data_IF_529211012284
#
_entry.id   IF_529211012284
#
_cell.length_a   1.000
_cell.length_b   1.000
_cell.length_c   1.000
_cell.angle_alpha   90.00
_cell.angle_beta   90.00
_cell.angle_gamma   90.00
#
_symmetry.space_group_name_H-M   'P 1'
#
loop_
_entity.id
_entity.type
_entity.pdbx_description
1 polymer ?
#
# COMPACT_ATOMS: atom_id res chain seq x y z
N UNK A 1 -6.73 -1.52 -32.01
CA UNK A 1 -7.57 -2.16 -31.16
C UNK A 1 -8.54 -3.38 -31.56
N UNK A 2 -8.60 -3.85 -31.15
CA UNK A 2 -8.98 -5.43 -32.02
C UNK A 2 -10.34 -5.13 -31.97
N UNK A 3 -10.98 -6.29 -33.24
CA UNK A 3 -12.26 -6.13 -33.84
C UNK A 3 -13.44 -6.57 -32.42
N UNK A 4 -12.97 -7.22 -31.63
CA UNK A 4 -13.83 -7.80 -30.25
C UNK A 4 -13.53 -6.45 -29.09
N UNK A 5 -12.52 -5.58 -29.44
CA UNK A 5 -13.05 -4.28 -28.06
C UNK A 5 -13.84 -3.28 -29.14
N UNK A 6 -14.08 -3.40 -30.33
CA UNK A 6 -14.85 -2.06 -30.85
C UNK A 6 -16.22 -3.13 -30.95
N UNK A 7 -16.53 -4.21 -30.96
CA UNK A 7 -18.01 -4.58 -30.86
C UNK A 7 -18.87 -4.58 -29.32
N UNK A 8 -17.73 -4.26 -28.53
CA UNK A 8 -18.07 -4.05 -27.46
C UNK A 8 -18.29 -2.60 -26.69
N UNK A 9 -17.84 -2.16 -27.33
CA UNK A 9 -18.37 -0.76 -27.51
C UNK A 9 -19.36 -0.13 -28.19
N UNK A 10 -19.42 -1.16 -28.87
CA UNK A 10 -20.71 -0.80 -29.62
C UNK A 10 -22.00 -1.37 -29.20
N UNK A 11 -21.83 -2.20 -28.64
CA UNK A 11 -23.28 -3.10 -28.09
C UNK A 11 -23.62 -1.98 -26.54
N UNK A 12 -22.39 -1.66 -25.77
CA UNK A 12 -22.47 -0.45 -24.77
C UNK A 12 -23.43 0.43 -25.18
N UNK A 13 -22.49 1.26 -26.05
CA UNK A 13 -23.45 2.35 -26.49
C UNK A 13 -24.77 2.04 -26.74
N UNK A 14 -25.36 1.14 -27.31
CA UNK A 14 -26.71 0.92 -27.65
C UNK A 14 -27.51 1.07 -26.41
N UNK A 15 -26.95 -0.16 -25.61
CA UNK A 15 -27.43 -0.41 -23.90
C UNK A 15 -26.82 1.22 -23.42
N UNK A 16 -26.19 1.92 -23.65
CA UNK A 16 -26.80 3.41 -22.63
C UNK A 16 -27.95 4.28 -23.45
N UNK A 17 -28.32 4.02 -24.51
CA UNK A 17 -29.53 4.63 -24.89
C UNK A 17 -30.92 4.19 -24.47
N UNK A 18 -30.57 3.13 -23.94
CA UNK A 18 -32.01 2.76 -23.55
C UNK A 18 -32.07 2.59 -22.01
N UNK A 19 -31.10 3.45 -21.17
CA UNK A 19 -31.22 3.49 -19.39
C UNK A 19 -31.39 4.88 -19.28
N UNK A 20 -32.07 5.84 -19.65
CA UNK A 20 -32.37 6.97 -18.98
C UNK A 20 -33.48 6.93 -17.63
N UNK A 21 -32.78 6.28 -16.63
CA UNK A 21 -33.55 7.21 -15.26
C UNK A 21 -33.06 5.79 -14.45
N UNK A 22 -32.23 4.81 -14.27
CA UNK A 22 -31.48 4.26 -13.23
C UNK A 22 -29.94 4.11 -13.42
N UNK A 23 -29.62 4.87 -12.09
CA UNK A 23 -28.09 4.81 -11.73
C UNK A 23 -27.07 5.15 -12.53
N UNK A 24 -26.75 6.94 -12.77
CA UNK A 24 -25.60 6.86 -12.94
C UNK A 24 -23.83 6.59 -12.40
N UNK A 25 -24.33 6.16 -11.30
CA UNK A 25 -22.98 5.18 -10.72
C UNK A 25 -22.47 3.97 -11.48
N UNK A 26 -23.68 2.88 -11.68
CA UNK A 26 -23.12 1.84 -12.02
C UNK A 26 -23.24 1.72 -13.20
N UNK A 27 -23.48 3.25 -14.27
CA UNK A 27 -23.10 2.96 -15.57
C UNK A 27 -21.59 3.56 -15.95
N UNK A 28 -21.34 4.42 -14.69
CA UNK A 28 -20.10 5.15 -14.50
C UNK A 28 -19.06 4.08 -14.22
N UNK A 29 -19.30 2.90 -13.50
CA UNK A 29 -18.48 1.97 -12.91
C UNK A 29 -18.49 1.09 -14.24
N UNK A 30 -19.11 0.58 -15.01
CA UNK A 30 -19.28 -0.29 -16.15
C UNK A 30 -18.47 0.18 -16.95
N UNK A 31 -18.74 1.99 -17.40
CA UNK A 31 -17.84 2.61 -18.25
C UNK A 31 -16.30 2.12 -17.85
N UNK A 32 -16.05 3.00 -16.79
CA UNK A 32 -14.70 2.75 -16.23
C UNK A 32 -13.70 1.36 -16.30
N UNK A 33 -15.17 0.37 -16.01
CA UNK A 33 -14.55 -1.14 -16.04
C UNK A 33 -14.05 -1.36 -17.54
N UNK A 34 -14.70 -0.70 -18.63
CA UNK A 34 -14.73 -1.16 -19.88
C UNK A 34 -13.49 -0.42 -20.91
N UNK A 35 -13.58 0.56 -20.90
CA UNK A 35 -12.62 1.62 -21.33
C UNK A 35 -11.44 1.45 -20.43
N UNK A 36 -11.15 1.14 -19.40
CA UNK A 36 -9.78 0.46 -18.69
C UNK A 36 -9.32 2.18 -18.59
N UNK A 37 -9.51 2.63 -18.36
CA UNK A 37 -9.62 4.40 -17.36
C UNK A 37 -9.22 3.86 -15.95
N UNK A 38 -8.04 4.72 -15.42
CA UNK A 38 -8.12 4.42 -14.28
C UNK A 38 -9.08 4.33 -13.42
N UNK A 39 -9.37 3.18 -12.30
CA UNK A 39 -10.79 3.09 -11.61
C UNK A 39 -10.39 3.99 -10.34
N UNK A 40 -9.89 5.14 -10.09
CA UNK A 40 -9.43 6.08 -9.27
C UNK A 40 -9.19 7.59 -9.65
N UNK A 41 -9.99 7.47 -11.05
CA UNK A 41 -9.52 9.25 -11.80
C UNK A 41 -9.97 10.32 -10.82
N UNK A 42 -11.12 9.84 -10.11
CA UNK A 42 -11.78 11.35 -9.40
C UNK A 42 -11.54 11.00 -7.91
N UNK A 43 -10.42 11.29 -7.07
CA UNK A 43 -10.72 11.09 -5.43
C UNK A 43 -11.23 12.57 -5.78
N UNK A 44 -11.98 13.20 -4.67
CA UNK A 44 -12.61 14.31 -4.35
C UNK A 44 -11.64 14.96 -3.95
N UNK A 45 -11.52 16.32 -3.85
CA UNK A 45 -10.86 17.33 -2.58
C UNK A 45 -10.84 17.22 -1.44
N UNK A 46 -9.62 16.65 -1.03
CA UNK A 46 -9.65 16.70 0.21
C UNK A 46 -9.81 14.87 1.26
N UNK A 47 -10.36 14.46 -0.01
CA UNK A 47 -10.24 12.48 -0.03
C UNK A 47 -8.91 12.32 0.17
N UNK A 48 -8.38 10.74 0.30
CA UNK A 48 -7.01 10.42 0.38
C UNK A 48 -7.54 8.94 -0.10
N UNK A 49 -6.79 8.63 -1.11
CA UNK A 49 -6.64 7.33 -1.55
C UNK A 49 -5.22 6.79 -0.78
N UNK A 50 -5.41 5.62 -0.31
CA UNK A 50 -4.98 4.24 0.05
C UNK A 50 -4.57 3.26 -0.83
N UNK A 51 -3.56 2.95 -1.47
CA UNK A 51 -3.72 1.72 -2.86
C UNK A 51 -2.50 0.94 -2.36
N UNK A 52 -3.08 -0.68 -2.02
CA UNK A 52 -2.27 -1.35 -2.69
C UNK A 52 -2.16 -1.70 -4.09
N UNK A 53 -0.68 -1.85 -3.91
CA UNK A 53 -0.52 -1.68 -5.65
C UNK A 53 -0.22 -2.78 -5.97
N UNK A 54 -0.76 -4.25 -7.13
CA UNK A 54 -0.36 -5.22 -7.62
C UNK A 54 1.19 -4.83 -8.72
N UNK A 55 2.15 -5.40 -7.44
CA UNK A 55 3.34 -4.65 -8.25
C UNK A 55 4.02 -6.52 -8.54
N UNK A 56 3.04 -7.20 -8.67
CA UNK A 56 3.41 -9.18 -8.56
C UNK A 56 3.51 -9.13 -7.39
N UNK A 57 4.78 -9.25 -6.90
CA UNK A 57 5.53 -10.18 -6.15
C UNK A 57 5.98 -8.94 -5.12
N UNK A 58 5.85 -9.18 -3.50
CA UNK A 58 6.11 -7.97 -2.48
C UNK A 58 5.16 -6.50 -2.29
N UNK A 59 5.62 -5.59 -1.25
CA UNK A 59 4.75 -4.92 -0.80
C UNK A 59 4.74 -3.18 -2.22
N UNK A 60 4.18 -2.67 -2.44
CA UNK A 60 4.14 -0.82 -2.52
C UNK A 60 2.35 -0.59 -2.28
N UNK A 61 2.34 0.75 -1.35
CA UNK A 61 1.73 1.24 -1.26
C UNK A 61 1.59 3.09 -1.21
N UNK A 62 0.56 3.34 -2.56
CA UNK A 62 0.37 4.44 -2.79
C UNK A 62 -0.53 5.36 -1.84
N UNK A 63 -0.10 6.21 -0.88
CA UNK A 63 -1.15 7.34 -0.08
C UNK A 63 -0.54 8.16 -1.26
N UNK A 64 -2.56 8.93 -1.12
CA UNK A 64 -2.10 10.20 -2.52
C UNK A 64 -3.55 11.06 -2.04
N UNK A 65 -3.23 12.62 -2.05
CA UNK A 65 -4.15 13.50 -1.77
C UNK A 65 -3.74 14.82 -2.31
N UNK A 66 -4.43 15.70 -2.56
CA UNK A 66 -4.50 16.59 -3.67
C UNK A 66 -3.87 17.73 -2.53
N UNK A 67 -4.13 17.72 -1.27
CA UNK A 67 -3.45 18.08 -0.14
C UNK A 67 -2.14 18.36 0.58
N UNK A 68 -1.90 17.17 0.32
CA UNK A 68 -0.29 16.78 0.88
C UNK A 68 0.82 16.04 -0.39
N UNK A 69 0.72 15.57 -1.41
CA UNK A 69 0.70 14.66 -2.30
C UNK A 69 0.65 13.43 -2.07
N UNK A 70 2.05 13.14 -2.69
CA UNK A 70 1.89 11.72 -2.65
C UNK A 70 3.28 10.92 -1.65
N UNK A 71 2.83 9.73 -1.13
CA UNK A 71 4.09 9.10 -0.05
C UNK A 71 3.67 7.58 -0.58
N UNK A 72 4.72 6.92 -0.66
CA UNK A 72 4.95 5.76 -1.11
C UNK A 72 5.54 5.08 -0.50
N UNK A 73 4.95 3.59 0.40
CA UNK A 73 5.55 3.08 1.51
C UNK A 73 5.85 1.59 0.61
N UNK A 74 7.39 0.92 0.84
CA UNK A 74 7.91 0.05 -0.36
C UNK A 74 7.41 0.22 -1.69
N UNK A 75 8.54 -0.63 -1.90
CA UNK A 75 8.72 -0.71 -3.64
C UNK A 75 8.53 -1.71 -4.72
N UNK A 76 8.34 -2.78 -3.82
CA UNK A 76 8.04 -3.89 -4.35
C UNK A 76 9.29 -4.45 -4.66
N UNK A 77 9.45 -5.75 -5.88
CA UNK A 77 10.58 -6.25 -6.16
C UNK A 77 11.59 -5.70 -7.26
N UNK A 78 12.65 -7.02 -7.31
CA UNK A 78 13.50 -5.46 -8.65
C UNK A 78 12.92 -6.49 -9.98
N UNK A 79 12.01 -7.20 -10.02
CA UNK A 79 12.17 -7.95 -11.16
C UNK A 79 10.79 -7.30 -12.05
N UNK A 80 9.91 -6.55 -10.91
CA UNK A 80 8.44 -6.42 -11.46
C UNK A 80 8.62 -4.38 -10.82
N UNK A 81 9.59 -4.25 -10.93
CA UNK A 81 10.13 -2.81 -10.77
C UNK A 81 9.34 -1.81 -11.91
N UNK A 82 9.04 -2.05 -12.93
CA UNK A 82 8.70 -1.72 -14.13
C UNK A 82 6.90 -1.77 -14.50
N UNK A 83 6.18 -2.81 -13.46
CA UNK A 83 4.95 -2.29 -13.16
C UNK A 83 4.99 -1.11 -12.30
N UNK A 84 5.51 -0.85 -11.06
CA UNK A 84 5.42 0.14 -10.47
C UNK A 84 5.50 1.13 -10.70
N UNK A 85 6.31 1.23 -11.79
CA UNK A 85 6.91 2.76 -12.58
C UNK A 85 5.64 2.92 -13.80
N UNK A 86 5.28 1.86 -14.34
CA UNK A 86 4.30 1.87 -15.12
C UNK A 86 3.17 2.71 -15.14
N UNK A 87 2.64 2.15 -13.46
CA UNK A 87 1.12 2.16 -12.48
C UNK A 87 1.05 3.84 -11.90
N UNK A 88 2.34 4.21 -11.44
CA UNK A 88 2.94 5.47 -10.71
C UNK A 88 3.03 6.26 -12.10
N UNK A 89 3.10 6.25 -13.11
CA UNK A 89 3.05 7.08 -14.65
C UNK A 89 1.92 7.42 -14.70
N UNK A 90 0.94 6.04 -14.56
CA UNK A 90 -0.44 6.04 -15.30
C UNK A 90 -1.35 7.13 -14.73
N UNK A 91 -0.50 7.14 -13.67
CA UNK A 91 -1.87 8.40 -12.23
C UNK A 91 -1.19 9.70 -12.25
N UNK A 92 -0.40 10.16 -13.63
CA UNK A 92 0.06 11.42 -13.21
C UNK A 92 1.57 12.07 -12.62
N UNK A 93 1.47 10.95 -11.35
CA UNK A 93 2.41 11.41 -10.72
C UNK A 93 4.24 11.53 -11.29
N UNK A 94 4.69 12.75 -11.01
CA UNK A 94 5.79 13.19 -11.27
C UNK A 94 6.65 13.48 -9.82
N UNK A 95 5.74 13.32 -9.08
CA UNK A 95 6.84 13.85 -7.73
C UNK A 95 6.19 12.78 -6.57
N UNK A 96 6.74 12.53 -5.72
CA UNK A 96 6.99 11.57 -4.50
C UNK A 96 7.36 12.35 -3.46
N UNK A 97 6.61 13.20 -2.55
CA UNK A 97 6.99 13.79 -1.18
C UNK A 97 8.14 13.13 -0.14
N UNK A 98 7.35 11.45 0.05
CA UNK A 98 7.93 10.87 1.08
C UNK A 98 7.95 9.37 0.61
N UNK A 99 9.11 8.93 0.06
CA UNK A 99 9.48 7.28 0.48
C UNK A 99 9.72 6.88 1.74
N UNK A 100 8.40 5.75 1.97
CA UNK A 100 8.90 5.51 3.25
C UNK A 100 9.43 3.23 3.22
N UNK A 101 10.73 2.99 3.55
CA UNK A 101 11.05 1.77 3.25
C UNK A 101 11.29 1.27 4.58
N UNK A 102 10.15 -0.01 4.25
CA UNK A 102 9.97 -0.73 5.87
C UNK A 102 10.95 -1.11 6.87
N UNK A 103 11.86 -2.39 5.71
CA UNK A 103 13.13 -2.59 5.97
C UNK A 103 13.75 -3.12 4.59
N UNK A 104 14.77 -3.79 4.83
CA UNK A 104 15.50 -3.94 3.24
C UNK A 104 15.70 -5.51 2.38
N UNK A 105 14.59 -5.96 2.50
CA UNK A 105 14.61 -7.36 1.50
C UNK A 105 13.99 -6.57 0.22
N UNK A 106 14.27 -7.69 -0.21
CA UNK A 106 14.54 -7.27 -2.04
C UNK A 106 13.06 -7.25 -2.31
N UNK A 107 12.42 -7.53 -1.90
CA UNK A 107 10.65 -6.82 -2.43
C UNK A 107 9.97 -6.18 -1.73
N UNK A 108 10.29 -5.85 -1.01
CA UNK A 108 10.14 -4.17 -0.17
C UNK A 108 11.25 -2.84 -1.07
N UNK A 109 12.11 -2.92 -1.35
CA UNK A 109 13.28 -2.02 -1.50
C UNK A 109 13.39 -2.63 -3.04
N UNK A 110 13.09 -2.92 -3.85
CA UNK A 110 13.50 -3.56 -5.08
C UNK A 110 13.08 -2.39 -6.10
N UNK A 111 12.09 -2.35 -6.03
CA UNK A 111 11.30 -0.98 -7.31
C UNK A 111 12.29 0.20 -6.76
N UNK A 112 13.04 0.13 -5.69
CA UNK A 112 13.43 2.05 -5.81
C UNK A 112 14.52 2.38 -6.45
N UNK A 113 14.97 1.85 -7.60
CA UNK A 113 16.16 2.47 -8.21
C UNK A 113 14.80 2.62 -9.80
N UNK A 114 13.71 1.82 -10.19
CA UNK A 114 13.33 2.43 -11.22
C UNK A 114 12.74 3.77 -10.79
N UNK A 115 11.60 4.00 -8.84
CA UNK A 115 11.17 4.69 -8.47
C UNK A 115 12.18 6.62 -8.95
N UNK A 116 13.40 5.89 -8.25
CA UNK A 116 14.87 7.24 -8.69
C UNK A 116 15.02 7.62 -9.59
N UNK A 117 14.66 6.96 -10.79
CA UNK A 117 14.85 7.09 -11.99
C UNK A 117 13.97 7.68 -12.77
N UNK A 118 12.83 7.65 -12.16
CA UNK A 118 11.25 8.19 -13.20
C UNK A 118 10.65 9.56 -12.27
N UNK A 119 10.91 9.39 -10.90
CA UNK A 119 10.24 10.21 -10.17
C UNK A 119 11.40 11.38 -9.45
N UNK A 120 10.71 12.62 -8.99
CA UNK A 120 11.04 13.28 -7.79
C UNK A 120 11.06 12.56 -6.77
N UNK A 121 12.10 12.49 -5.85
CA UNK A 121 11.80 12.24 -4.68
C UNK A 121 11.99 12.67 -3.37
N UNK A 122 11.71 13.62 -2.66
CA UNK A 122 12.34 14.71 -1.82
C UNK A 122 12.72 13.95 -0.35
N UNK A 123 11.32 13.10 -0.02
CA UNK A 123 12.06 12.40 1.12
C UNK A 123 12.58 11.07 1.54
N UNK A 124 13.54 10.19 2.07
CA UNK A 124 13.63 8.76 1.69
C UNK A 124 13.95 8.65 3.33
N UNK A 125 13.01 7.43 3.93
CA UNK A 125 12.78 7.24 5.16
C UNK A 125 13.20 5.84 5.38
N UNK A 126 13.88 5.45 6.60
CA UNK A 126 14.68 3.89 6.48
C UNK A 126 14.64 4.04 7.91
N UNK A 127 14.64 2.94 8.53
CA UNK A 127 15.42 2.42 9.58
C UNK A 127 16.91 2.37 9.42
N UNK A 128 17.66 2.42 10.58
CA UNK A 128 18.99 1.97 10.55
C UNK A 128 19.46 1.07 10.03
N UNK A 129 18.64 0.28 9.33
CA UNK A 129 19.37 -1.05 9.04
C UNK A 129 19.82 -1.46 7.93
N UNK A 130 20.96 -2.06 7.75
CA UNK A 130 21.88 -2.54 6.89
C UNK A 130 21.86 -3.97 6.40
N UNK A 131 21.79 -4.19 5.14
CA UNK A 131 22.11 -5.58 4.51
C UNK A 131 22.99 -5.75 3.40
N UNK A 132 23.43 -7.29 3.19
CA UNK A 132 24.68 -7.60 2.12
C UNK A 132 23.83 -8.06 1.08
N UNK A 133 22.80 -7.47 0.34
CA UNK A 133 22.29 -8.17 -1.09
C UNK A 133 22.64 -6.79 -1.96
N UNK A 134 22.54 -7.66 -3.22
CA UNK A 134 22.80 -6.82 -4.08
C UNK A 134 21.70 -5.50 -4.51
N UNK A 135 20.57 -5.79 -3.98
CA UNK A 135 19.63 -5.20 -4.43
C UNK A 135 19.82 -3.67 -3.43
N UNK A 136 20.10 -4.20 -1.82
CA UNK A 136 20.63 -3.21 -1.14
C UNK A 136 21.56 -2.18 -1.24
N UNK A 137 23.17 -2.58 -1.81
CA UNK A 137 24.03 -1.89 -2.46
C UNK A 137 23.72 -1.27 -3.40
N UNK A 138 22.78 -1.64 -4.61
CA UNK A 138 22.37 -0.35 -5.64
C UNK A 138 21.42 -0.01 -5.26
N UNK A 139 20.79 0.13 -4.22
CA UNK A 139 19.30 1.33 -3.46
C UNK A 139 20.14 1.92 -3.07
N UNK A 140 21.26 1.80 -2.00
CA UNK A 140 22.26 2.82 -1.22
C UNK A 140 22.95 3.84 -2.17
N UNK A 141 23.61 2.89 -3.18
CA UNK A 141 24.48 3.97 -4.65
C UNK A 141 23.60 4.44 -5.41
N UNK A 142 22.19 4.41 -5.61
CA UNK A 142 21.35 5.31 -6.54
C UNK A 142 20.66 6.69 -5.71
N UNK A 143 20.74 6.66 -4.18
CA UNK A 143 20.29 7.35 -3.80
C UNK A 143 21.57 8.32 -3.23
N UNK A 144 23.06 7.78 -2.96
CA UNK A 144 23.52 8.79 -2.96
C UNK A 144 24.03 9.65 -4.26
N UNK A 145 23.43 8.60 -5.56
CA UNK A 145 23.84 9.26 -6.61
C UNK A 145 23.11 10.51 -7.11
N UNK A 146 21.72 10.72 -6.51
CA UNK A 146 20.64 11.22 -6.30
C UNK A 146 20.71 12.56 -5.29
N UNK A 147 21.92 12.55 -4.67
CA UNK A 147 22.35 13.42 -3.02
C UNK A 147 21.02 14.05 -2.49
N UNK A 148 20.35 12.36 -2.40
CA UNK A 148 19.36 12.07 -1.52
C UNK A 148 19.89 11.46 0.01
N UNK A 149 19.32 11.67 1.01
CA UNK A 149 19.62 10.81 2.43
C UNK A 149 18.41 10.18 3.18
N UNK A 150 18.59 9.21 3.95
CA UNK A 150 17.45 8.82 4.43
C UNK A 150 17.50 9.18 5.77
N UNK A 151 16.70 9.76 6.07
CA UNK A 151 15.82 10.24 7.50
C UNK A 151 15.50 8.65 8.30
N UNK A 152 15.91 9.00 9.24
CA UNK A 152 15.69 7.76 10.49
C UNK A 152 13.97 7.67 10.31
N UNK A 153 13.74 6.44 10.11
CA UNK A 153 11.83 5.82 10.57
C UNK A 153 12.35 5.01 11.84
N UNK A 154 11.36 5.52 13.09
CA UNK A 154 11.31 4.88 14.02
C UNK A 154 10.86 5.70 15.04
N UNK A 155 9.86 4.57 15.98
CA UNK A 155 9.37 5.18 16.88
C UNK A 155 8.88 6.46 17.68
N UNK A 156 7.74 7.30 17.45
CA UNK A 156 7.78 8.94 17.84
C UNK A 156 8.12 9.85 16.37
N UNK A 157 8.87 9.18 15.41
CA UNK A 157 8.87 10.31 14.54
C UNK A 157 7.23 10.49 13.97
N UNK A 158 7.21 11.89 13.69
CA UNK A 158 5.66 12.03 12.66
C UNK A 158 6.19 12.74 11.29
N UNK A 159 5.24 12.66 10.31
CA UNK A 159 5.40 13.29 9.18
C UNK A 159 3.65 14.05 9.68
N UNK A 160 3.81 15.05 9.08
CA UNK A 160 2.64 15.87 9.45
C UNK A 160 2.03 16.32 7.89
N UNK A 161 0.99 16.30 7.75
CA UNK A 161 0.21 15.78 6.15
C UNK A 161 -1.20 17.09 6.05
N UNK A 162 -0.93 18.11 7.27
CA UNK A 162 -2.04 18.83 7.43
C UNK A 162 -3.20 18.36 7.84
N UNK A 163 -4.03 19.53 8.05
CA UNK A 163 -5.59 19.36 8.64
C UNK A 163 -5.73 18.26 9.78
N UNK A 164 -4.55 18.06 10.49
CA UNK A 164 -4.85 17.06 11.66
C UNK A 164 -4.00 15.90 10.79
N UNK A 165 -3.78 15.80 9.77
CA UNK A 165 -3.60 14.36 9.24
C UNK A 165 -2.05 14.07 9.33
N UNK A 166 -1.90 12.72 9.30
CA UNK A 166 -0.22 12.45 9.72
C UNK A 166 0.17 10.74 9.25
N UNK A 167 1.03 10.76 9.20
CA UNK A 167 1.81 9.16 9.48
C UNK A 167 2.52 9.55 10.85
N UNK A 168 2.34 8.61 11.75
CA UNK A 168 3.16 8.62 12.58
C UNK A 168 4.31 6.73 12.68
N UNK A 169 5.36 6.95 12.93
CA UNK A 169 6.24 5.61 12.77
C UNK A 169 6.14 5.18 14.51
N UNK A 170 5.40 3.89 14.84
CA UNK A 170 5.67 3.18 15.95
C UNK A 170 6.78 2.34 16.53
N UNK A 171 7.03 1.80 14.70
CA UNK A 171 8.35 0.86 15.38
C UNK A 171 9.51 1.64 14.26
N UNK A 172 11.10 1.08 14.62
CA UNK A 172 11.66 0.31 15.41
C UNK A 172 11.81 1.41 17.17
N UNK A 173 11.19 0.81 18.13
CA UNK A 173 11.41 1.11 19.09
C UNK A 173 13.15 1.09 19.43
N UNK A 174 13.59 2.65 20.59
CA UNK A 174 14.48 2.49 20.50
C UNK A 174 15.25 0.87 21.65
N UNK A 175 14.64 0.26 21.72
CA UNK A 175 15.34 -1.27 22.47
C UNK A 175 14.70 -2.05 22.17
N UNK A 176 14.68 -2.00 20.38
CA UNK A 176 14.62 -3.12 19.69
C UNK A 176 16.54 -3.24 18.84
N UNK A 177 16.52 -4.33 18.41
CA UNK A 177 17.76 -4.90 17.57
C UNK A 177 17.74 -4.25 16.54
N UNK A 178 18.26 -3.08 15.90
CA UNK A 178 18.34 -3.00 14.50
C UNK A 178 19.02 -4.22 13.32
N UNK A 179 19.24 -5.28 14.04
CA UNK A 179 20.02 -6.72 13.21
C UNK A 179 19.12 -7.41 12.89
N UNK A 180 17.84 -7.26 13.72
CA UNK A 180 16.82 -8.11 13.52
C UNK A 180 15.69 -7.59 12.45
N UNK A 181 15.84 -8.34 11.49
CA UNK A 181 15.44 -7.91 10.41
C UNK A 181 13.76 -8.32 10.05
N UNK A 182 13.64 -9.61 10.76
CA UNK A 182 12.11 -9.92 10.96
C UNK A 182 11.21 -9.10 12.06
N UNK A 183 11.72 -8.25 12.76
CA UNK A 183 11.09 -7.50 13.78
C UNK A 183 11.30 -5.82 14.00
N UNK A 184 12.21 -5.15 12.68
CA UNK A 184 12.23 -3.88 13.60
C UNK A 184 12.46 -3.16 11.95
N UNK A 185 11.27 -3.66 11.27
CA UNK A 185 10.90 -2.80 10.23
C UNK A 185 9.79 -1.46 10.96
N UNK A 186 10.17 -0.26 10.25
CA UNK A 186 9.23 0.72 10.18
C UNK A 186 7.56 0.45 9.88
N UNK A 187 7.07 -0.31 11.03
CA UNK A 187 5.80 -0.10 11.21
C UNK A 187 5.10 1.56 11.78
N UNK A 188 4.47 1.91 10.30
CA UNK A 188 4.24 3.39 10.64
C UNK A 188 1.96 3.55 10.62
N UNK A 189 1.65 4.52 11.38
CA UNK A 189 0.09 4.52 11.52
C UNK A 189 -0.25 6.13 10.25
N UNK A 190 -1.19 5.64 9.08
CA UNK A 190 -1.81 6.92 8.86
C UNK A 190 -3.05 7.24 10.05
N UNK A 191 -3.40 8.51 9.80
CA UNK A 191 -4.39 8.47 10.84
C UNK A 191 -5.14 10.21 9.49
N UNK A 192 -6.06 9.88 9.08
CA UNK A 192 -6.92 10.86 8.36
C UNK A 192 -8.23 10.79 8.30
N UNK A 193 -8.80 12.11 8.60
CA UNK A 193 -10.12 12.21 8.50
C UNK A 193 -11.08 11.22 9.87
N UNK A 194 -10.05 11.06 10.69
CA UNK A 194 -10.84 10.29 11.82
C UNK A 194 -10.27 8.62 11.70
N UNK A 195 -9.97 8.27 10.62
CA UNK A 195 -9.65 7.28 10.45
C UNK A 195 -7.57 6.27 10.33
N UNK A 196 -7.75 5.56 10.87
CA UNK A 196 -6.44 4.89 10.90
C UNK A 196 -5.84 3.71 9.98
N UNK A 197 -4.86 3.75 9.27
CA UNK A 197 -4.48 2.44 8.48
C UNK A 197 -3.21 2.31 8.80
N UNK A 198 -2.99 1.00 9.26
CA UNK A 198 -1.72 0.46 10.23
C UNK A 198 -1.05 -0.31 8.84
N UNK A 199 0.46 0.12 8.74
CA UNK A 199 1.55 -0.53 7.61
C UNK A 199 2.26 -1.19 8.45
N UNK A 200 2.54 -2.62 8.57
CA UNK A 200 2.92 -3.03 9.67
C UNK A 200 4.54 -3.59 9.06
N UNK A 201 4.96 -3.79 7.93
CA UNK A 201 5.66 -4.11 6.93
C UNK A 201 5.54 -5.89 7.12
N UNK A 202 6.68 -6.54 7.24
CA UNK A 202 7.17 -8.06 7.50
C UNK A 202 7.05 -8.20 9.07
N UNK A 203 6.86 -7.44 10.21
CA UNK A 203 7.08 -7.39 11.50
C UNK A 203 6.74 -9.32 12.05
N UNK A 204 7.03 -10.14 12.54
CA UNK A 204 6.72 -11.22 12.96
C UNK A 204 5.40 -10.78 14.76
N UNK A 205 4.98 -11.47 15.11
CA UNK A 205 4.09 -11.35 16.41
C UNK A 205 5.03 -11.22 17.69
N UNK A 206 6.30 -11.55 17.88
CA UNK A 206 6.53 -10.68 19.07
C UNK A 206 7.00 -9.28 18.72
N UNK A 207 7.09 -8.13 18.07
CA UNK A 207 6.96 -7.04 17.48
C UNK A 207 4.94 -6.49 17.76
N UNK A 208 4.41 -7.39 16.88
CA UNK A 208 3.43 -6.76 16.82
C UNK A 208 2.97 -7.00 18.30
N UNK A 209 2.57 -7.78 19.17
CA UNK A 209 2.39 -8.11 20.59
C UNK A 209 2.92 -6.16 21.13
N UNK A 210 4.30 -6.68 21.13
CA UNK A 210 4.73 -5.05 21.92
C UNK A 210 4.48 -3.72 21.49
N UNK A 211 4.00 -3.85 19.83
CA UNK A 211 3.27 -2.78 19.31
C UNK A 211 2.12 -2.71 19.86
N UNK A 212 1.29 -3.34 20.28
CA UNK A 212 -0.31 -3.58 21.03
C UNK A 212 -1.00 -1.91 21.27
N UNK A 213 -0.14 -1.71 22.66
CA UNK A 213 -0.28 -0.54 23.48
C UNK A 213 -0.13 0.78 22.48
N UNK A 214 0.11 1.15 21.60
CA UNK A 214 0.02 2.40 20.41
C UNK A 214 -0.69 1.81 19.19
N UNK A 215 -1.01 1.05 19.01
CA UNK A 215 -2.07 0.92 17.70
C UNK A 215 -3.38 1.16 18.21
N UNK A 216 -3.87 0.71 18.97
CA UNK A 216 -5.69 0.78 19.59
C UNK A 216 -6.34 0.38 18.52
N UNK A 217 -7.72 1.15 18.34
CA UNK A 217 -8.48 0.64 17.46
C UNK A 217 -7.79 1.23 15.72
N UNK A 218 -8.36 0.26 14.49
CA UNK A 218 -7.67 0.88 13.37
C UNK A 218 -8.79 0.56 12.39
N UNK A 219 -8.86 0.66 10.77
CA UNK A 219 -9.62 0.65 9.83
C UNK A 219 -9.48 -0.64 9.21
N UNK A 220 -8.22 -0.22 8.40
CA UNK A 220 -7.69 -0.66 7.20
C UNK A 220 -6.15 -1.16 7.79
N UNK A 221 -5.75 -2.57 8.25
CA UNK A 221 -4.57 -3.55 8.24
C UNK A 221 -3.87 -3.62 7.14
N UNK A 222 -3.04 -3.75 7.10
CA UNK A 222 -1.99 -4.29 5.42
C UNK A 222 -1.46 -5.17 6.90
N UNK A 223 -1.73 -6.50 6.71
CA UNK A 223 -1.27 -7.84 6.72
C UNK A 223 0.02 -8.24 6.83
N UNK A 224 0.39 -8.22 7.85
CA UNK A 224 1.33 -8.39 8.40
C UNK A 224 2.59 -9.57 7.76
N UNK A 225 3.71 -9.48 6.88
CA UNK A 225 4.76 -10.31 6.11
C UNK A 225 3.57 -11.37 5.08
N UNK A 226 3.30 -9.99 4.46
CA UNK A 226 2.46 -11.46 3.00
C UNK A 226 1.05 -12.10 3.50
N UNK A 227 0.84 -12.43 4.84
CA UNK A 227 0.37 -13.23 5.50
C UNK A 227 0.60 -14.41 5.76
N UNK A 228 2.25 -14.19 6.27
CA UNK A 228 2.83 -15.32 6.57
C UNK A 228 2.15 -15.99 8.26
N UNK A 229 2.44 -17.77 8.44
CA UNK A 229 1.84 -18.25 9.61
C UNK A 229 2.55 -17.74 11.06
N UNK A 230 3.39 -16.83 10.79
CA UNK A 230 4.19 -16.06 11.82
C UNK A 230 3.33 -14.95 12.47
N UNK A 231 2.62 -14.10 11.68
CA UNK A 231 2.66 -13.18 11.39
C UNK A 231 0.68 -12.69 11.44
N UNK A 232 0.59 -11.62 11.86
CA UNK A 232 -0.83 -11.23 12.23
C UNK A 232 -1.77 -12.17 13.35
N UNK A 233 -0.93 -12.21 14.57
CA UNK A 233 -1.59 -12.45 15.68
C UNK A 233 -2.49 -12.36 16.00
N UNK A 234 -3.50 -13.53 16.95
CA UNK A 234 -4.45 -12.79 17.19
C UNK A 234 -5.08 -11.84 18.26
N UNK A 235 -3.72 -11.77 18.77
CA UNK A 235 -3.84 -10.44 20.23
C UNK A 235 -3.91 -9.19 19.04
N UNK A 236 -2.98 -9.12 18.35
CA UNK A 236 -3.05 -7.64 17.36
C UNK A 236 -4.47 -7.35 16.98
N UNK A 237 -5.37 -8.53 16.18
CA UNK A 237 -6.56 -8.44 15.94
C UNK A 237 -7.61 -8.13 17.11
N UNK A 238 -7.49 -8.89 18.03
CA UNK A 238 -8.22 -8.28 19.29
C UNK A 238 -7.99 -7.16 19.26
N UNK A 239 -6.91 -6.58 19.89
CA UNK A 239 -6.93 -5.29 20.42
C UNK A 239 -7.12 -4.15 19.55
N UNK A 240 -6.97 -4.20 17.63
CA UNK A 240 -7.26 -3.47 16.74
C UNK A 240 -8.26 -3.32 16.14
N UNK A 241 -9.40 -4.16 15.72
CA UNK A 241 -10.40 -5.01 15.15
C UNK A 241 -10.63 -4.16 14.06
N UNK A 242 -9.58 -4.18 13.11
CA UNK A 242 -9.32 -3.88 11.71
C UNK A 242 -11.11 -4.10 11.24
N UNK A 243 -11.78 -3.23 10.47
CA UNK A 243 -12.25 -3.72 9.17
C UNK A 243 -12.08 -4.27 7.86
N UNK A 244 -11.12 -3.96 7.58
CA UNK A 244 -10.22 -4.33 6.01
C UNK A 244 -9.57 -4.66 5.79
N UNK A 245 -8.67 -5.65 5.93
CA UNK A 245 -7.34 -6.11 5.84
C UNK A 245 -6.50 -5.98 4.38
N UNK A 246 -5.59 -5.83 3.83
CA UNK A 246 -5.11 -5.67 2.21
C UNK A 246 -3.81 -6.95 2.43
N UNK A 247 -3.53 -7.27 1.78
CA UNK A 247 -2.40 -8.46 1.78
C UNK A 247 -2.05 -8.31 0.08
N UNK A 248 -0.19 -7.69 0.47
CA UNK A 248 0.39 -7.55 -0.93
C UNK A 248 1.08 -9.10 -1.61
N UNK A 249 0.82 -9.60 -2.74
CA UNK A 249 1.17 -11.11 -3.15
C UNK A 249 0.88 -11.18 -4.97
N UNK A 250 1.85 -11.88 -5.21
CA UNK A 250 1.58 -12.33 -6.31
C UNK A 250 1.02 -13.15 -7.06
N UNK A 251 0.39 -13.45 -7.99
CA UNK A 251 -0.34 -14.57 -8.84
C UNK A 251 0.30 -16.07 -8.46
N UNK A 252 1.41 -15.85 -8.97
CA UNK A 252 2.98 -17.12 -9.05
C UNK A 252 3.54 -16.98 -7.73
N UNK A 253 2.83 -16.30 -6.49
CA UNK A 253 3.58 -16.77 -5.28
C UNK A 253 4.19 -18.15 -5.17
N UNK A 254 5.72 -18.22 -4.98
CA UNK A 254 5.70 -19.47 -4.01
C UNK A 254 6.09 -19.66 -2.81
N UNK A 255 5.73 -18.67 -1.83
CA UNK A 255 6.13 -18.52 -0.62
C UNK A 255 5.28 -19.03 0.51
N UNK A 256 3.70 -19.51 -0.41
CA UNK A 256 2.92 -20.29 0.17
C UNK A 256 2.09 -18.91 1.52
N UNK A 257 1.83 -17.81 0.71
CA UNK A 257 1.48 -16.76 1.07
C UNK A 257 0.53 -16.04 0.23
N UNK A 258 -0.85 -15.81 1.22
CA UNK A 258 -1.32 -15.58 2.56
C UNK A 258 -0.97 -17.13 2.87
N UNK A 259 -0.54 -17.29 4.02
CA UNK A 259 -1.19 -18.81 4.89
C UNK A 259 -2.38 -19.25 4.73
N UNK A 260 -3.10 -20.36 4.43
CA UNK A 260 -4.20 -20.82 5.17
C UNK A 260 -4.76 -20.23 6.39
N UNK A 261 -3.49 -20.41 7.27
CA UNK A 261 -3.60 -20.36 8.95
C UNK A 261 -4.02 -18.63 9.45
N UNK A 262 -3.55 -18.06 8.20
CA UNK A 262 -3.52 -16.25 8.21
C UNK A 262 -4.81 -15.94 7.82
N UNK A 263 -5.22 -16.50 7.08
CA UNK A 263 -6.48 -16.31 6.42
C UNK A 263 -7.80 -16.68 7.28
N UNK A 264 -6.92 -18.07 7.88
CA UNK A 264 -8.65 -18.64 8.99
C UNK A 264 -8.60 -17.24 10.24
N UNK A 265 -7.43 -17.05 10.69
CA UNK A 265 -7.43 -16.43 11.76
C UNK A 265 -7.78 -15.09 11.46
N UNK A 266 -8.03 -14.19 10.22
CA UNK A 266 -8.35 -12.77 9.57
C UNK A 266 -10.01 -13.11 9.72
N UNK A 267 -10.36 -14.15 9.06
CA UNK A 267 -11.70 -14.90 8.86
C UNK A 267 -12.39 -14.74 10.38
N UNK A 268 -12.05 -15.59 11.36
CA UNK A 268 -12.03 -15.70 12.48
C UNK A 268 -12.34 -14.17 13.54
N UNK A 269 -11.98 -13.76 13.50
CA UNK A 269 -11.85 -11.75 13.51
C UNK A 269 -13.03 -11.20 12.78
N UNK A 270 -13.45 -11.70 11.41
CA UNK A 270 -14.45 -10.67 11.27
C UNK A 270 -13.63 -9.81 9.83
N UNK A 271 -12.79 -9.72 9.61
CA UNK A 271 -11.94 -8.63 8.75
C UNK A 271 -12.11 -9.02 7.21
N UNK A 272 -12.25 -8.24 6.67
CA UNK A 272 -12.85 -8.16 5.19
C UNK A 272 -11.43 -8.21 4.37
N UNK A 273 -10.90 -9.56 3.87
CA UNK A 273 -9.60 -9.43 3.58
C UNK A 273 -9.62 -9.25 1.72
N UNK A 274 -8.75 -8.02 1.45
CA UNK A 274 -8.79 -8.32 0.05
C UNK A 274 -7.11 -8.50 -0.53
N UNK A 275 -6.64 -8.93 -1.41
CA UNK A 275 -5.66 -9.75 -1.69
C UNK A 275 -5.06 -9.04 -2.96
N UNK A 276 -3.75 -8.76 -3.46
CA UNK A 276 -3.84 -8.29 -4.25
C UNK A 276 -3.63 -9.47 -6.14
N UNK A 277 -3.40 -11.06 -5.73
CA UNK A 277 -3.18 -11.83 -6.62
C UNK A 277 -4.93 -12.10 -7.13
N UNK A 278 -5.72 -11.52 -6.01
CA UNK A 278 -6.88 -11.78 -7.14
C UNK A 278 -8.27 -10.33 -7.07
N UNK A 279 -7.55 -9.69 -6.59
CA UNK A 279 -8.11 -8.14 -6.62
C UNK A 279 -7.43 -7.66 -7.76
N UNK A 280 -6.49 -7.46 -7.67
CA UNK A 280 -5.54 -6.27 -8.96
C UNK A 280 -5.10 -5.59 -7.62
N UNK A 281 -4.77 -4.35 -8.06
CA UNK A 281 -5.01 -3.33 -7.22
C UNK A 281 -5.65 -2.82 -6.63
N UNK A 282 -6.30 -2.16 -5.15
CA UNK A 282 -6.54 -2.26 -4.06
C UNK A 282 -6.92 -1.03 -3.49
N UNK A 283 -7.75 -0.62 -3.79
CA UNK A 283 -7.17 1.10 -3.42
C UNK A 283 -8.72 1.41 -2.06
N UNK A 284 -8.32 1.83 -1.30
CA UNK A 284 -9.51 2.25 -0.18
C UNK A 284 -9.22 4.23 -0.06
N UNK A 285 -10.80 4.33 -0.40
CA UNK A 285 -10.61 6.30 -0.42
C UNK A 285 -11.48 6.47 0.86
N UNK A 286 -10.76 7.08 1.38
CA UNK A 286 -11.03 8.10 2.84
C UNK A 286 -11.64 9.17 2.41
N UNK A 287 -12.67 9.35 2.68
CA UNK A 287 -13.54 10.73 2.06
C UNK A 287 -13.40 11.37 3.15
N UNK A 288 -13.76 12.45 2.89
CA UNK A 288 -14.01 13.78 4.13
C UNK A 288 -14.50 13.56 5.52
N UNK A 289 -15.94 12.78 5.41
CA UNK A 289 -16.93 12.63 5.86
C UNK A 289 -16.27 11.06 6.83
N UNK A 290 -15.18 10.66 6.56
CA UNK A 290 -14.52 9.67 6.89
C UNK A 290 -14.66 8.43 6.83
N UNK A 291 -16.13 8.37 5.71
CA UNK A 291 -16.61 6.79 5.20
C UNK A 291 -15.06 6.76 4.20
N UNK A 292 -15.03 5.15 4.11
CA UNK A 292 -14.01 4.55 3.59
C UNK A 292 -15.29 3.99 2.07
N UNK A 293 -14.98 3.96 0.90
CA UNK A 293 -14.86 3.21 -0.17
C UNK A 293 -13.81 2.19 -0.53
N UNK A 294 -13.97 1.33 -1.17
CA UNK A 294 -12.83 0.31 -1.25
C UNK A 294 -13.35 -0.10 -3.21
N UNK A 295 -12.33 -0.42 -3.62
CA UNK A 295 -12.13 -0.51 -4.96
C UNK A 295 -11.10 -1.03 -5.29
N UNK A 296 -11.29 -2.26 -5.75
CA UNK A 296 -10.66 -3.15 -6.96
C UNK A 296 -10.59 -2.85 -8.15
N UNK A 297 -9.45 -3.31 -9.04
CA UNK A 297 -9.07 -3.34 -10.41
C UNK A 297 -9.11 -5.29 -11.29
N UNK A 298 -9.69 -5.63 -10.51
CA UNK A 298 -10.40 -7.13 -11.10
C UNK A 298 -11.64 -7.28 -10.63
#
# INVERSE_FOLDING_TARGET
>A
MTKTKKIIITLLAVVLTFMTAACSSDLQDLYSFVSGDDYISKIEDGATLVEDIDVGQGDSYLISNSGFGNILIDTGDTEHKDILVSHLKKRGIKKIDYVILTHPHSDHIGGMTGVLDNFQVENIYMPKMTHNTATFKKMINKVKEKNLYFKEAKSGVKISLGKGSSINFLSPTKDMSLKDLDNSDAVCMLKKNGRKVLFTGDIFKETEIKLIPRIGRIDILKVAHHGSHKATCKELLMASKPTYAMIGVGEDNKYDHPSKSALNRLDKYNVKVYRTDLSGNIGFTINNDGSIKVNTSR
#
